data_IF_833536258455
#
_entry.id   IF_833536258455
#
_cell.length_a   1.000
_cell.length_b   1.000
_cell.length_c   1.000
_cell.angle_alpha   90.00
_cell.angle_beta   90.00
_cell.angle_gamma   90.00
#
_symmetry.space_group_name_H-M   'P 1'
#
loop_
_entity.id
_entity.type
_entity.pdbx_description
1 polymer ?
#
# COMPACT_ATOMS: atom_id res chain seq x y z
N UNK A 1 24.35 6.27 -64.05
CA UNK A 1 23.93 6.80 -62.81
C UNK A 1 22.86 5.79 -62.18
N UNK A 2 23.11 4.49 -61.30
CA UNK A 2 22.12 3.61 -61.07
C UNK A 2 21.86 3.75 -59.80
N UNK A 3 20.72 4.24 -59.30
CA UNK A 3 19.86 4.40 -57.76
C UNK A 3 20.12 2.49 -56.87
N UNK A 4 21.00 2.59 -55.90
CA UNK A 4 20.63 1.10 -55.20
C UNK A 4 19.29 1.23 -54.27
N UNK A 5 19.25 0.53 -53.75
CA UNK A 5 17.78 0.43 -53.15
C UNK A 5 18.13 0.63 -51.86
N UNK A 6 17.83 1.40 -50.69
CA UNK A 6 18.00 1.22 -49.39
C UNK A 6 17.28 -0.10 -49.22
N UNK A 7 18.55 -1.01 -48.28
CA UNK A 7 18.05 -1.60 -47.42
C UNK A 7 17.41 -1.52 -46.37
N UNK A 8 16.00 -0.93 -46.09
CA UNK A 8 15.05 -1.14 -44.76
C UNK A 8 15.31 -2.21 -43.25
N UNK A 9 16.09 -1.95 -42.52
CA UNK A 9 16.52 -3.47 -41.57
C UNK A 9 14.99 -3.22 -40.77
N UNK A 10 14.21 -4.11 -40.78
CA UNK A 10 13.52 -4.42 -40.11
C UNK A 10 13.52 -5.05 -39.02
N UNK A 11 13.66 -4.29 -37.92
CA UNK A 11 14.12 -4.94 -36.56
C UNK A 11 12.19 -5.56 -36.05
N UNK A 12 12.75 -6.92 -36.47
CA UNK A 12 11.36 -7.68 -35.98
C UNK A 12 11.30 -7.51 -34.50
N UNK A 13 10.88 -6.60 -33.61
CA UNK A 13 10.80 -7.05 -32.15
C UNK A 13 9.94 -8.31 -32.31
N UNK A 14 10.32 -9.29 -31.69
CA UNK A 14 9.71 -10.44 -31.76
C UNK A 14 9.36 -10.56 -29.97
N UNK A 15 7.84 -9.80 -30.07
CA UNK A 15 7.88 -10.30 -28.33
C UNK A 15 7.01 -12.04 -28.62
N UNK A 16 8.37 -12.27 -27.66
CA UNK A 16 8.06 -13.68 -27.44
C UNK A 16 6.91 -13.50 -26.48
N UNK A 17 5.69 -14.46 -26.27
CA UNK A 17 4.15 -14.43 -25.62
C UNK A 17 4.47 -14.30 -24.31
N UNK A 18 4.11 -14.28 -23.45
CA UNK A 18 4.68 -14.31 -22.00
C UNK A 18 4.61 -15.57 -21.41
N UNK A 19 5.75 -16.39 -20.64
CA UNK A 19 5.13 -17.28 -19.62
C UNK A 19 4.49 -17.86 -19.01
N UNK A 20 3.70 -16.62 -17.87
CA UNK A 20 2.52 -16.51 -17.77
C UNK A 20 2.20 -15.62 -17.17
N UNK A 21 0.74 -15.40 -17.50
CA UNK A 21 0.10 -14.14 -17.04
C UNK A 21 -0.95 -14.48 -15.40
N UNK A 22 -0.24 -13.52 -14.52
CA UNK A 22 -0.90 -13.08 -13.06
C UNK A 22 -1.59 -11.94 -13.31
N UNK A 23 -2.58 -12.34 -12.23
CA UNK A 23 -3.99 -11.80 -11.94
C UNK A 23 -3.64 -10.92 -10.99
N UNK A 24 -3.58 -9.44 -11.11
CA UNK A 24 -3.30 -8.51 -9.72
C UNK A 24 -3.70 -7.14 -9.34
N UNK A 25 -3.60 -7.50 -8.14
CA UNK A 25 -4.86 -5.88 -7.60
C UNK A 25 -3.27 -5.04 -7.25
N UNK A 26 -3.79 -3.88 -7.84
CA UNK A 26 -2.91 -2.72 -7.57
C UNK A 26 -3.15 -2.25 -6.08
N UNK A 27 -1.94 -1.65 -5.92
CA UNK A 27 -2.16 -0.54 -4.51
C UNK A 27 -1.76 0.26 -4.24
N UNK A 28 -1.65 1.52 -4.19
CA UNK A 28 -1.13 2.91 -4.51
C UNK A 28 0.00 2.74 -3.14
N UNK A 29 0.76 1.85 -3.29
CA UNK A 29 1.53 2.01 -2.10
C UNK A 29 2.86 1.72 -2.56
N UNK A 30 4.37 2.57 -2.48
CA UNK A 30 5.62 2.11 -2.95
C UNK A 30 5.77 0.47 -3.10
N UNK A 31 6.32 -0.43 -3.92
CA UNK A 31 6.88 -1.32 -3.78
C UNK A 31 7.75 -1.97 -5.16
N UNK A 32 8.81 -3.03 -4.71
CA UNK A 32 9.25 -3.67 -6.03
C UNK A 32 8.72 -4.27 -7.00
N UNK A 33 7.12 -4.55 -6.89
CA UNK A 33 6.40 -5.39 -8.05
C UNK A 33 6.12 -4.06 -9.18
N UNK A 34 5.77 -2.81 -8.54
CA UNK A 34 5.26 -1.77 -9.45
C UNK A 34 6.47 -1.28 -10.57
N UNK A 35 7.66 -1.46 -9.12
CA UNK A 35 8.94 -0.90 -10.18
C UNK A 35 9.27 -2.18 -11.29
N UNK A 36 9.40 -3.55 -10.82
CA UNK A 36 9.25 -4.45 -12.08
C UNK A 36 8.47 -4.13 -13.18
N UNK A 37 6.87 -4.06 -12.78
CA UNK A 37 6.41 -3.80 -13.80
C UNK A 37 6.83 -2.49 -14.81
N UNK A 38 7.37 -1.44 -14.40
CA UNK A 38 6.96 -0.31 -14.76
C UNK A 38 8.74 0.27 -15.50
N UNK A 39 9.49 -0.48 -14.88
CA UNK A 39 11.05 -0.87 -15.76
C UNK A 39 11.35 -2.13 -16.71
N UNK A 40 10.39 -2.90 -16.50
CA UNK A 40 10.68 -3.93 -17.94
C UNK A 40 10.77 -5.35 -17.36
N UNK A 41 11.50 -5.21 -16.17
CA UNK A 41 12.58 -6.30 -15.35
C UNK A 41 11.07 -7.86 -15.76
N UNK A 42 9.68 -7.04 -15.00
CA UNK A 42 8.87 -8.37 -14.99
C UNK A 42 8.87 -9.11 -16.63
N UNK A 43 8.33 -7.96 -17.46
CA UNK A 43 8.30 -8.38 -18.97
C UNK A 43 9.51 -9.58 -19.42
N UNK A 44 10.45 -8.99 -19.16
CA UNK A 44 12.05 -9.86 -19.55
C UNK A 44 12.02 -11.18 -18.62
N UNK A 45 11.44 -11.49 -17.31
CA UNK A 45 11.12 -12.92 -17.05
C UNK A 45 9.93 -13.42 -17.45
N UNK A 46 8.91 -12.81 -18.69
CA UNK A 46 8.23 -13.85 -19.36
C UNK A 46 6.84 -13.26 -18.35
N UNK A 47 6.81 -12.67 -17.35
CA UNK A 47 5.86 -12.21 -16.47
C UNK A 47 4.87 -11.30 -16.95
N UNK A 48 3.29 -11.14 -16.81
CA UNK A 48 2.44 -10.61 -17.21
C UNK A 48 1.42 -10.17 -16.25
N UNK A 49 1.47 -9.30 -15.60
CA UNK A 49 0.19 -8.66 -15.01
C UNK A 49 -0.82 -8.23 -15.39
N UNK A 50 -1.96 -9.01 -15.25
CA UNK A 50 -3.55 -8.86 -15.71
C UNK A 50 -4.24 -8.04 -14.69
N UNK A 51 -4.12 -6.84 -14.81
CA UNK A 51 -4.80 -5.60 -13.09
C UNK A 51 -6.04 -6.09 -13.35
N UNK A 52 -6.52 -6.24 -12.32
CA UNK A 52 -8.01 -6.21 -11.62
C UNK A 52 -8.34 -5.57 -11.92
N UNK A 53 -9.65 -5.17 -12.32
CA UNK A 53 -10.74 -4.04 -12.25
C UNK A 53 -11.27 -3.82 -11.15
N UNK A 54 -11.69 -3.23 -10.52
CA UNK A 54 -12.26 -2.21 -9.09
C UNK A 54 -13.39 -3.62 -8.40
N UNK A 55 -13.96 -4.18 -9.22
CA UNK A 55 -15.06 -5.20 -8.70
C UNK A 55 -14.56 -6.42 -8.32
N UNK A 56 -13.47 -6.94 -9.57
CA UNK A 56 -12.24 -8.04 -9.78
C UNK A 56 -11.04 -7.52 -8.86
N UNK A 57 -10.86 -6.46 -8.23
CA UNK A 57 -9.81 -6.31 -6.85
C UNK A 57 -10.55 -6.59 -6.13
N UNK A 58 -11.36 -6.12 -5.79
CA UNK A 58 -12.03 -6.72 -4.42
C UNK A 58 -11.77 -8.67 -3.88
N UNK A 59 -11.02 -9.04 -4.89
CA UNK A 59 -10.96 -10.66 -4.97
C UNK A 59 -9.85 -10.70 -3.98
N UNK A 60 -8.97 -9.62 -4.07
CA UNK A 60 -7.94 -9.91 -3.04
C UNK A 60 -7.95 -9.83 -2.07
N UNK A 61 -9.69 -10.11 -1.18
CA UNK A 61 -9.81 -10.59 0.07
C UNK A 61 -10.76 -11.77 0.27
N UNK A 62 -10.79 -12.13 -0.98
CA UNK A 62 -11.78 -14.08 -1.44
C UNK A 62 -10.55 -15.15 -2.19
N UNK A 63 -9.79 -13.94 -3.00
CA UNK A 63 -8.38 -14.83 -3.30
C UNK A 63 -8.78 -15.91 -4.79
N UNK A 64 -10.48 -15.46 -5.09
CA UNK A 64 -10.38 -16.34 -6.07
C UNK A 64 -10.15 -16.97 -7.30
N UNK A 65 -9.13 -15.85 -7.34
CA UNK A 65 -8.08 -16.31 -8.83
C UNK A 65 -6.84 -17.51 -8.83
N UNK A 66 -6.85 -18.36 -9.33
CA UNK A 66 -5.78 -19.34 -9.09
C UNK A 66 -4.63 -18.71 -9.08
N UNK A 67 -4.18 -18.12 -10.06
CA UNK A 67 -3.12 -17.31 -10.46
C UNK A 67 -3.07 -16.17 -9.97
N UNK A 68 -2.81 -15.36 -9.17
CA UNK A 68 -3.12 -14.12 -8.39
C UNK A 68 -2.18 -13.90 -7.56
N UNK A 69 -1.85 -12.83 -7.71
CA UNK A 69 -0.58 -11.86 -6.71
C UNK A 69 -1.13 -11.06 -6.28
N UNK A 70 -0.73 -9.77 -5.22
CA UNK A 70 -0.71 -8.84 -4.43
C UNK A 70 0.45 -8.20 -3.72
N UNK A 71 0.51 -6.96 -4.14
CA UNK A 71 1.59 -5.94 -3.45
C UNK A 71 1.15 -5.02 -2.67
N UNK A 72 1.06 -5.02 -1.56
CA UNK A 72 -0.12 -3.50 -0.64
C UNK A 72 -0.09 -3.65 0.56
N UNK A 73 -0.71 -2.72 0.46
CA UNK A 73 -1.09 -2.68 2.08
C UNK A 73 -1.43 -3.71 3.44
N UNK A 74 -0.98 -3.99 4.60
CA UNK A 74 -1.06 -5.15 4.96
C UNK A 74 -1.88 -5.66 5.61
N UNK A 75 -3.24 -4.67 5.79
CA UNK A 75 -4.61 -5.25 6.71
C UNK A 75 -5.11 -6.31 5.34
N UNK A 76 -5.29 -6.06 4.36
CA UNK A 76 -6.42 -6.61 3.61
C UNK A 76 -5.78 -8.14 3.26
N UNK A 77 -4.72 -8.22 3.68
CA UNK A 77 -4.40 -9.69 3.40
C UNK A 77 -4.40 -10.36 4.72
N UNK A 78 -3.85 -9.44 5.75
CA UNK A 78 -3.85 -10.35 7.20
C UNK A 78 -5.39 -10.51 7.73
N UNK A 79 -6.72 -9.57 7.10
CA UNK A 79 -7.72 -10.09 7.45
C UNK A 79 -8.52 -11.09 6.41
N UNK A 80 -7.67 -11.10 5.57
CA UNK A 80 -8.34 -12.42 4.49
C UNK A 80 -7.40 -13.80 5.01
N UNK A 81 -6.45 -13.66 5.27
CA UNK A 81 -5.53 -14.79 5.95
C UNK A 81 -6.29 -15.13 7.10
N UNK A 82 -6.40 -14.45 8.13
CA UNK A 82 -6.87 -14.44 9.97
C UNK A 82 -8.60 -15.26 9.52
N UNK A 83 -9.15 -14.49 8.59
CA UNK A 83 -10.64 -14.36 8.73
C UNK A 83 -11.24 -15.37 7.48
N UNK A 84 -11.24 -14.89 6.23
CA UNK A 84 -12.24 -14.90 5.31
C UNK A 84 -11.62 -16.05 4.31
N UNK A 85 -10.28 -16.32 3.93
CA UNK A 85 -9.83 -17.64 3.30
C UNK A 85 -8.61 -17.50 3.51
N UNK A 86 -8.52 -18.49 5.28
CA UNK A 86 -7.41 -18.67 5.59
C UNK A 86 -6.73 -19.19 4.68
N UNK A 87 -5.46 -20.33 4.52
CA UNK A 87 -4.57 -20.81 3.48
C UNK A 87 -4.86 -20.89 2.03
N UNK A 88 -5.48 -19.68 1.76
CA UNK A 88 -5.58 -19.47 0.20
C UNK A 88 -4.48 -18.79 -0.37
N UNK A 89 -3.46 -17.99 0.27
CA UNK A 89 -2.58 -17.21 0.00
C UNK A 89 -1.21 -17.86 0.61
N UNK A 90 -0.43 -17.56 0.30
CA UNK A 90 1.31 -17.66 0.63
C UNK A 90 1.67 -16.31 0.84
N UNK A 91 2.64 -15.93 1.88
CA UNK A 91 3.32 -14.68 2.14
C UNK A 91 5.05 -15.19 1.43
N UNK A 92 4.91 -13.69 0.28
CA UNK A 92 6.18 -14.12 -0.23
C UNK A 92 7.25 -12.95 0.42
N UNK A 93 6.95 -11.60 0.90
CA UNK A 93 7.93 -10.83 1.14
C UNK A 93 6.72 -9.62 2.03
N UNK A 94 7.76 -8.99 2.63
CA UNK A 94 7.37 -7.50 3.40
C UNK A 94 7.98 -6.32 3.05
N UNK A 95 7.52 -5.37 2.59
CA UNK A 95 8.33 -3.87 2.55
C UNK A 95 7.91 -3.29 3.44
N UNK A 96 9.10 -2.87 4.76
CA UNK A 96 8.58 -2.00 5.46
C UNK A 96 8.29 -0.30 4.97
N UNK A 97 6.84 0.01 5.42
CA UNK A 97 6.81 1.37 4.85
C UNK A 97 7.36 2.61 6.01
N UNK A 98 8.03 3.56 5.69
CA UNK A 98 8.49 4.62 5.95
C UNK A 98 8.04 5.97 5.58
N UNK A 99 7.16 6.78 6.86
CA UNK A 99 6.84 7.95 5.53
C UNK A 99 5.99 8.48 5.98
N UNK A 100 5.73 9.89 5.75
CA UNK A 100 4.81 10.87 6.43
C UNK A 100 3.36 10.44 6.24
N UNK A 101 3.19 10.30 7.74
CA UNK A 101 1.23 9.88 8.29
C UNK A 101 1.26 10.62 9.18
N UNK A 102 0.17 11.60 9.49
CA UNK A 102 -0.35 11.63 11.02
C UNK A 102 -2.09 12.66 10.59
N UNK A 103 -2.02 13.34 11.27
CA UNK A 103 -3.30 14.39 11.90
C UNK A 103 -2.87 15.39 11.23
N UNK A 104 -3.22 16.22 10.20
CA UNK A 104 -3.23 17.75 9.80
C UNK A 104 -3.57 18.47 10.33
N UNK A 105 -3.47 19.59 10.62
CA UNK A 105 -4.15 20.75 10.90
C UNK A 105 -3.22 22.03 9.69
N UNK A 106 -4.66 23.03 10.01
CA UNK A 106 -3.28 24.69 9.21
C UNK A 106 -2.30 24.44 10.00
N UNK A 107 -2.10 25.92 9.16
CA UNK A 107 -0.51 26.05 9.10
C UNK A 107 -0.30 27.50 10.33
N UNK A 108 -1.34 28.00 10.59
CA UNK A 108 -1.90 29.03 11.56
C UNK A 108 -2.93 28.31 12.49
N UNK A 109 -3.59 27.56 12.44
CA UNK A 109 -3.95 26.57 13.56
C UNK A 109 -3.17 26.37 15.10
N UNK A 110 -4.07 26.88 16.38
CA UNK A 110 -3.56 26.61 17.57
C UNK A 110 -3.61 25.42 18.37
N UNK A 111 -3.37 24.55 17.17
CA UNK A 111 -3.00 23.44 17.48
C UNK A 111 -1.36 22.93 17.37
N UNK A 112 -1.11 23.25 18.19
CA UNK A 112 0.57 22.88 18.32
C UNK A 112 1.18 21.13 18.30
N UNK A 113 0.88 20.57 19.08
CA UNK A 113 0.94 19.55 19.93
C UNK A 113 -0.29 18.29 19.88
N UNK A 114 -0.21 16.82 19.89
CA UNK A 114 -1.07 15.99 20.46
C UNK A 114 -1.94 16.68 21.24
N UNK A 115 -1.86 17.15 22.97
CA UNK A 115 -2.42 17.23 24.09
C UNK A 115 -3.60 18.80 23.35
N UNK A 116 -3.36 19.28 22.21
CA UNK A 116 -3.83 20.51 21.97
C UNK A 116 -5.27 20.05 21.44
N UNK A 117 -5.57 18.62 21.34
CA UNK A 117 -6.62 18.02 20.07
C UNK A 117 -7.77 17.97 21.25
N UNK A 118 -7.69 18.26 22.91
CA UNK A 118 -8.80 18.02 23.44
C UNK A 118 -9.61 19.18 22.88
N UNK A 119 -10.95 18.98 23.06
CA UNK A 119 -12.27 19.21 22.51
C UNK A 119 -11.87 19.70 21.24
N UNK A 120 -11.14 19.60 20.35
CA UNK A 120 -11.42 19.60 18.52
C UNK A 120 -11.75 18.66 18.19
N UNK A 121 -12.60 19.53 17.03
CA UNK A 121 -13.14 18.56 16.09
C UNK A 121 -12.15 17.81 15.08
N UNK A 122 -11.85 16.33 15.16
CA UNK A 122 -11.35 15.65 14.81
C UNK A 122 -11.91 15.07 13.14
N UNK A 123 -11.38 15.08 12.02
CA UNK A 123 -12.57 14.63 11.10
C UNK A 123 -11.27 13.34 10.67
N UNK A 124 -12.58 12.26 10.82
CA UNK A 124 -12.61 10.72 10.18
C UNK A 124 -13.67 10.65 9.94
N UNK A 125 -13.50 9.51 8.73
CA UNK A 125 -14.02 8.65 7.85
C UNK A 125 -15.21 7.60 9.06
N UNK A 126 -16.57 7.47 7.74
CA UNK A 126 -17.26 6.77 8.56
C UNK A 126 -16.69 5.48 9.01
N UNK A 127 -15.85 4.80 8.74
CA UNK A 127 -15.00 3.04 8.70
C UNK A 127 -14.10 3.30 10.60
N UNK A 128 -13.70 5.01 10.27
CA UNK A 128 -12.53 4.96 10.96
C UNK A 128 -13.47 4.87 12.81
N UNK A 129 -14.70 6.35 12.30
CA UNK A 129 -15.37 6.08 13.30
C UNK A 129 -16.40 5.21 14.24
N UNK A 130 -16.43 4.12 13.07
CA UNK A 130 -17.07 2.84 13.86
C UNK A 130 -16.09 1.97 13.91
N UNK A 131 -14.89 1.91 13.53
CA UNK A 131 -13.32 1.25 14.31
C UNK A 131 -13.91 1.64 16.21
N UNK A 132 -13.30 3.03 15.70
CA UNK A 132 -13.11 3.95 17.11
C UNK A 132 -13.90 3.47 18.01
N UNK A 133 -15.18 4.00 17.96
CA UNK A 133 -16.46 3.07 18.96
C UNK A 133 -16.90 1.97 19.25
N UNK A 134 -16.27 0.68 18.72
CA UNK A 134 -16.49 -0.60 18.50
C UNK A 134 -18.36 -0.94 17.79
N UNK A 135 -18.64 0.27 17.04
CA UNK A 135 -19.81 0.23 16.06
C UNK A 135 -19.54 -0.31 15.01
N UNK A 136 -18.65 -1.79 14.67
CA UNK A 136 -18.70 -2.28 13.34
C UNK A 136 -19.84 -3.60 13.28
N UNK A 137 -19.81 -3.74 14.30
CA UNK A 137 -20.52 -5.29 13.99
C UNK A 137 -19.55 -6.32 13.62
N UNK A 138 -19.70 -7.77 13.05
CA UNK A 138 -19.57 -9.12 12.46
C UNK A 138 -18.57 -8.45 11.15
N UNK A 139 -17.33 -8.04 11.43
CA UNK A 139 -16.69 -7.83 9.75
C UNK A 139 -17.06 -8.61 9.15
N UNK A 140 -17.31 -10.22 9.18
CA UNK A 140 -17.67 -11.15 8.25
C UNK A 140 -19.26 -10.89 7.54
N UNK A 141 -19.82 -10.35 8.25
CA UNK A 141 -21.29 -10.35 7.48
C UNK A 141 -21.27 -8.97 6.80
N UNK A 142 -20.38 -8.08 6.85
CA UNK A 142 -20.54 -6.86 5.95
C UNK A 142 -20.21 -7.11 3.85
N UNK A 143 -20.85 -6.79 3.62
CA UNK A 143 -20.78 -6.81 2.11
C UNK A 143 -18.89 -6.81 1.63
N UNK A 144 -18.28 -7.47 0.70
CA UNK A 144 -17.10 -6.95 0.56
C UNK A 144 -16.28 -5.57 0.35
N UNK A 145 -17.18 -4.75 -0.56
CA UNK A 145 -17.11 -3.26 -0.25
C UNK A 145 -16.76 -2.94 0.66
N UNK A 146 -18.31 -3.06 1.89
CA UNK A 146 -17.96 -2.60 3.17
C UNK A 146 -16.41 -2.85 3.77
N UNK A 147 -16.00 -3.93 3.89
CA UNK A 147 -14.99 -4.81 4.45
C UNK A 147 -13.81 -4.09 3.82
N UNK A 148 -13.58 -3.80 2.69
CA UNK A 148 -12.51 -2.57 1.61
C UNK A 148 -12.83 -1.86 2.58
N UNK A 149 -13.54 -1.19 2.56
CA UNK A 149 -13.51 0.35 3.77
C UNK A 149 -13.36 0.55 4.93
N UNK A 150 -13.38 -0.63 5.69
CA UNK A 150 -13.32 -0.79 7.03
C UNK A 150 -11.80 -1.04 6.81
N UNK A 151 -10.95 -2.05 6.00
CA UNK A 151 -9.48 -2.15 5.87
C UNK A 151 -8.93 -1.24 5.75
N UNK A 152 -9.47 -0.20 4.78
CA UNK A 152 -9.06 1.20 4.51
C UNK A 152 -8.89 2.37 5.60
N UNK A 153 -9.97 2.44 6.52
CA UNK A 153 -10.56 2.85 7.60
C UNK A 153 -9.38 2.44 8.81
N UNK A 154 -9.20 1.41 8.81
CA UNK A 154 -8.06 0.59 9.88
C UNK A 154 -6.73 1.80 10.26
N UNK A 155 -6.36 1.99 9.32
CA UNK A 155 -5.04 3.15 9.14
C UNK A 155 -5.04 4.17 10.13
N UNK A 156 -6.52 4.89 9.24
CA UNK A 156 -6.67 6.07 9.97
C UNK A 156 -7.11 6.69 11.07
N UNK A 157 -8.07 4.96 11.48
CA UNK A 157 -8.10 4.56 13.35
C UNK A 157 -6.74 4.33 14.13
N UNK A 158 -5.90 3.63 13.74
CA UNK A 158 -5.19 3.69 14.17
C UNK A 158 -4.30 4.29 14.53
N UNK A 159 -3.63 5.59 13.55
CA UNK A 159 -3.36 6.62 13.47
C UNK A 159 -3.67 7.61 14.35
N UNK A 160 -5.55 7.90 14.47
CA UNK A 160 -6.19 8.75 15.54
C UNK A 160 -5.35 8.32 17.14
N UNK A 161 -5.25 7.02 17.32
CA UNK A 161 -5.50 6.73 18.64
C UNK A 161 -3.73 6.68 18.91
N UNK A 162 -2.72 6.65 18.18
CA UNK A 162 -1.61 7.07 18.17
C UNK A 162 -1.33 8.27 18.50
N UNK A 163 -1.66 9.05 17.71
CA UNK A 163 -1.77 10.66 18.21
C UNK A 163 -2.28 11.36 19.55
N UNK A 164 -3.58 10.35 20.17
CA UNK A 164 -3.83 10.73 21.39
C UNK A 164 -3.43 10.48 22.00
N UNK A 165 -2.63 9.21 21.96
CA UNK A 165 -2.22 8.59 23.16
C UNK A 165 -0.10 9.89 23.07
N UNK A 166 -0.49 9.79 22.69
CA UNK A 166 1.15 10.82 22.34
C UNK A 166 0.29 12.41 23.03
N UNK A 167 -0.82 12.56 23.10
CA UNK A 167 -0.90 14.14 24.04
C UNK A 167 -1.59 13.13 25.22
N UNK A 168 -1.40 11.74 25.41
CA UNK A 168 -1.97 11.72 26.78
C UNK A 168 -3.72 12.02 27.29
N UNK A 169 -4.31 11.83 25.50
CA UNK A 169 -5.91 11.66 25.51
C UNK A 169 -6.26 10.39 25.17
N UNK A 170 -8.13 10.49 24.97
CA UNK A 170 -8.48 9.45 24.67
C UNK A 170 -9.71 9.86 23.87
N UNK A 171 -10.55 8.68 22.93
CA UNK A 171 -11.02 9.29 22.23
C UNK A 171 -12.61 10.06 22.79
N UNK A 172 -12.46 10.00 23.98
CA UNK A 172 -13.43 10.98 24.50
C UNK A 172 -13.61 11.82 24.92
N UNK A 173 -12.23 13.04 24.93
CA UNK A 173 -11.43 14.34 24.70
C UNK A 173 -11.31 15.08 23.92
N UNK A 174 -11.99 14.37 22.96
CA UNK A 174 -12.07 14.93 21.17
C UNK A 174 -13.60 14.88 21.06
N UNK A 175 -13.60 15.80 19.74
CA UNK A 175 -14.98 15.74 18.77
C UNK A 175 -14.95 14.97 17.32
N UNK A 176 -15.35 13.78 17.60
CA UNK A 176 -15.15 13.07 16.16
C UNK A 176 -16.42 13.51 15.29
N UNK A 177 -15.64 13.99 14.49
CA UNK A 177 -16.82 14.68 12.95
C UNK A 177 -16.25 13.78 11.86
N UNK A 178 -17.77 13.44 11.89
CA UNK A 178 -17.52 12.34 10.90
C UNK A 178 -17.35 13.44 9.03
N UNK A 179 -16.20 13.01 8.11
CA UNK A 179 -15.79 13.57 7.03
C UNK A 179 -15.75 12.50 5.73
N UNK A 180 -16.15 12.47 4.37
CA UNK A 180 -15.66 11.84 3.20
C UNK A 180 -14.05 12.28 3.34
N UNK A 181 -13.55 11.27 3.29
CA UNK A 181 -12.56 10.48 3.69
C UNK A 181 -12.09 9.98 1.82
N UNK A 182 -10.77 11.05 1.77
CA UNK A 182 -10.56 10.55 0.16
C UNK A 182 -9.78 9.00 -0.18
N UNK A 183 -8.79 8.93 0.96
CA UNK A 183 -8.56 7.28 0.71
C UNK A 183 -9.23 6.71 1.54
N UNK A 184 -10.48 6.50 2.30
CA UNK A 184 -11.15 5.73 2.97
C UNK A 184 -12.81 5.39 1.68
N UNK A 185 -12.99 6.63 1.39
CA UNK A 185 -14.38 6.58 0.82
C UNK A 185 -14.48 6.98 -0.51
N UNK A 186 -13.91 6.08 -1.18
CA UNK A 186 -13.47 5.69 -2.63
C UNK A 186 -14.82 5.36 -3.14
N UNK A 187 -15.55 6.08 -3.88
CA UNK A 187 -16.86 5.34 -4.50
C UNK A 187 -16.52 4.51 -5.52
N UNK A 188 -17.77 3.48 -5.29
CA UNK A 188 -17.63 2.21 -5.77
C UNK A 188 -17.71 1.81 -7.35
N UNK A 189 -17.85 2.90 -8.02
CA UNK A 189 -17.94 3.17 -9.26
C UNK A 189 -16.81 3.85 -9.89
N UNK A 190 -15.80 4.06 -8.98
CA UNK A 190 -14.20 4.70 -9.46
C UNK A 190 -13.56 3.11 -9.76
N UNK A 191 -14.23 2.23 -8.57
CA UNK A 191 -13.24 1.35 -8.25
C UNK A 191 -13.62 0.20 -9.89
N UNK A 192 -14.95 0.52 -9.61
CA UNK A 192 -15.33 -0.60 -11.12
C UNK A 192 -14.79 -0.23 -12.23
N UNK A 193 -14.94 1.01 -12.74
CA UNK A 193 -14.53 1.75 -14.49
C UNK A 193 -13.15 1.60 -14.51
N UNK A 194 -12.09 1.17 -13.77
CA UNK A 194 -10.79 1.39 -13.92
C UNK A 194 -10.27 -0.22 -14.45
N UNK A 195 -9.46 -0.11 -15.53
CA UNK A 195 -8.38 -1.54 -15.82
C UNK A 195 -6.96 -1.34 -15.79
N UNK A 196 -7.05 0.11 -15.66
CA UNK A 196 -5.69 0.50 -14.87
C UNK A 196 -5.43 0.97 -13.93
N UNK A 197 -5.06 0.71 -12.60
CA UNK A 197 -5.08 1.41 -11.64
C UNK A 197 -3.88 1.96 -11.04
N UNK A 198 -3.88 2.86 -12.03
CA UNK A 198 -3.13 4.43 -10.93
C UNK A 198 -3.67 4.81 -9.89
N UNK A 199 -2.28 4.49 -8.95
CA UNK A 199 -3.16 4.98 -7.17
C UNK A 199 -3.71 6.26 -7.77
N UNK A 200 -3.21 7.45 -8.85
CA UNK A 200 -4.26 8.83 -9.18
C UNK A 200 -5.62 8.40 -9.73
N UNK A 201 -5.89 7.21 -10.40
CA UNK A 201 -7.27 7.23 -10.47
C UNK A 201 -8.11 6.67 -9.93
N UNK A 202 -7.63 6.10 -8.54
CA UNK A 202 -7.99 5.76 -7.26
C UNK A 202 -8.48 7.11 -6.03
N UNK A 203 -7.56 7.99 -6.29
CA UNK A 203 -7.22 8.70 -5.60
C UNK A 203 -7.24 10.41 -5.73
N UNK A 204 -7.84 10.37 -7.25
CA UNK A 204 -7.93 12.03 -7.26
C UNK A 204 -8.09 12.98 -6.61
N UNK A 205 -7.09 14.09 -6.59
CA UNK A 205 -7.45 14.88 -6.34
C UNK A 205 -7.86 14.50 -4.51
N UNK A 206 -7.41 13.91 -3.83
CA UNK A 206 -7.50 13.99 -2.50
C UNK A 206 -6.81 14.77 -1.58
N UNK A 207 -5.51 15.54 -1.87
CA UNK A 207 -4.99 16.37 -1.39
C UNK A 207 -6.18 17.57 -1.56
N UNK A 208 -6.47 18.05 -2.39
CA UNK A 208 -7.77 19.15 -2.41
C UNK A 208 -8.41 19.25 -1.83
N UNK A 209 -9.54 17.58 -1.63
CA UNK A 209 -10.55 17.82 -0.80
C UNK A 209 -10.40 17.89 1.07
N UNK A 210 -9.01 17.26 1.25
CA UNK A 210 -8.82 17.34 2.55
C UNK A 210 -8.26 18.76 3.05
N UNK A 211 -7.71 19.98 1.72
CA UNK A 211 -7.68 20.75 2.27
C UNK A 211 -8.95 22.24 1.90
N UNK A 212 -9.91 21.61 1.24
CA UNK A 212 -10.93 22.11 1.39
C UNK A 212 -11.34 21.89 2.93
N UNK A 213 -11.59 20.82 3.56
CA UNK A 213 -11.92 20.29 4.68
C UNK A 213 -11.45 21.30 5.72
N UNK A 214 -10.37 21.38 6.09
CA UNK A 214 -9.45 22.16 6.57
C UNK A 214 -10.05 23.72 6.54
N UNK A 215 -10.27 24.45 5.09
CA UNK A 215 -9.59 25.71 4.96
C UNK A 215 -11.21 25.89 5.39
N UNK A 216 -12.34 25.02 5.02
CA UNK A 216 -13.51 25.11 5.62
C UNK A 216 -14.19 25.22 7.10
N UNK A 217 -13.30 24.86 7.46
CA UNK A 217 -13.00 24.74 9.18
C UNK A 217 -14.38 23.90 9.44
N UNK A 218 -14.36 22.26 8.44
CA UNK A 218 -15.37 21.61 9.03
C UNK A 218 -14.46 20.41 9.64
N UNK A 219 -13.61 20.14 10.18
CA UNK A 219 -12.38 19.63 10.67
C UNK A 219 -11.55 20.36 10.97
N UNK A 220 -11.19 20.29 12.55
CA UNK A 220 -9.45 21.50 13.18
C UNK A 220 -8.72 20.31 12.74
N UNK A 221 -8.83 19.35 12.39
CA UNK A 221 -7.52 18.21 12.09
C UNK A 221 -8.06 17.16 11.60
N UNK A 222 -7.34 16.65 10.38
CA UNK A 222 -7.66 15.45 9.95
C UNK A 222 -6.85 14.25 9.35
N UNK A 223 -6.90 12.91 9.10
CA UNK A 223 -5.91 12.19 8.53
C UNK A 223 -5.23 12.58 7.66
N UNK A 224 -3.28 12.61 7.25
CA UNK A 224 -3.33 12.78 5.96
C UNK A 224 -2.29 11.48 5.11
N UNK A 225 -1.14 11.15 4.67
CA UNK A 225 -0.49 10.22 4.54
C UNK A 225 0.36 10.21 3.22
N UNK A 226 1.75 9.82 3.34
CA UNK A 226 2.49 9.27 2.24
C UNK A 226 2.86 10.50 1.43
N UNK A 227 2.49 10.32 -0.01
CA UNK A 227 2.95 11.45 -1.27
C UNK A 227 1.69 12.15 -0.94
N UNK A 228 0.46 12.08 -0.40
CA UNK A 228 -0.72 13.12 -0.60
C UNK A 228 -0.67 14.20 0.82
N UNK A 229 -0.11 13.19 1.67
CA UNK A 229 0.58 14.20 2.73
C UNK A 229 1.65 15.54 2.64
N UNK A 230 2.29 15.34 2.03
CA UNK A 230 3.15 16.24 1.10
C UNK A 230 2.70 17.11 0.50
N UNK A 231 1.57 17.08 -0.66
CA UNK A 231 0.81 17.75 -1.38
C UNK A 231 0.14 18.47 -0.65
N UNK A 232 -0.73 18.35 0.23
CA UNK A 232 -1.36 18.71 1.10
C UNK A 232 -0.57 20.05 2.48
N UNK A 233 0.39 19.69 2.47
CA UNK A 233 1.58 20.76 3.19
C UNK A 233 1.86 22.13 2.39
N UNK A 234 1.99 21.59 0.58
CA UNK A 234 2.23 22.25 -0.66
C UNK A 234 0.96 23.24 -0.70
N UNK A 235 -0.13 22.85 -1.15
CA UNK A 235 -1.29 23.12 -1.41
C UNK A 235 -1.51 24.49 -0.13
N UNK A 236 -1.61 24.49 1.02
CA UNK A 236 -2.35 24.61 1.80
C UNK A 236 -1.39 25.23 3.40
N UNK A 237 0.06 24.88 2.91
CA UNK A 237 0.66 25.15 4.48
C UNK A 237 -0.23 24.12 5.92
N UNK A 238 -0.54 23.37 5.63
CA UNK A 238 -1.18 22.02 6.40
C UNK A 238 0.37 21.99 7.08
N UNK A 239 0.36 21.36 8.70
CA UNK A 239 1.41 20.84 8.91
C UNK A 239 0.57 19.03 9.93
N UNK A 240 1.48 18.19 10.22
CA UNK A 240 1.28 17.40 10.98
C UNK A 240 1.45 17.94 12.30
N UNK A 241 0.06 17.23 13.56
CA UNK A 241 0.34 17.55 14.79
C UNK A 241 1.88 16.67 15.19
N UNK A 242 1.69 15.70 14.31
CA UNK A 242 3.19 14.62 15.04
C UNK A 242 3.05 13.92 13.85
N UNK A 243 4.51 13.88 13.43
CA UNK A 243 4.69 12.79 12.57
C UNK A 243 5.10 11.12 12.65
N UNK A 244 3.64 10.81 12.75
CA UNK A 244 3.32 9.41 13.30
C UNK A 244 4.52 8.01 12.30
N UNK A 245 5.25 8.39 11.11
CA UNK A 245 5.91 8.19 10.64
C UNK A 245 7.52 7.48 10.82
N UNK A 246 7.36 8.31 11.69
CA UNK A 246 8.96 8.84 12.83
C UNK A 246 8.72 7.08 13.77
N UNK A 247 7.36 6.85 14.10
CA UNK A 247 6.88 6.21 15.35
C UNK A 247 6.84 4.89 14.91
N UNK A 248 7.83 3.69 15.36
CA UNK A 248 7.86 2.32 14.93
C UNK A 248 6.63 1.59 15.43
N UNK A 249 5.76 2.38 16.37
CA UNK A 249 4.58 1.92 16.90
C UNK A 249 3.32 1.51 16.14
N UNK A 250 3.51 3.05 15.09
CA UNK A 250 2.73 3.02 13.94
C UNK A 250 3.30 2.27 12.76
N UNK A 251 4.08 2.06 12.49
CA UNK A 251 4.85 1.57 11.53
C UNK A 251 3.84 0.66 10.49
N UNK A 252 3.71 0.85 9.32
CA UNK A 252 3.05 0.22 8.52
C UNK A 252 4.00 -0.69 7.08
N UNK A 253 3.59 -1.84 6.33
CA UNK A 253 4.02 -2.46 5.49
C UNK A 253 3.50 -2.97 4.13
N UNK A 254 4.27 -2.79 2.98
CA UNK A 254 3.68 -3.82 1.85
C UNK A 254 3.91 -4.96 2.40
N UNK A 255 2.90 -5.63 1.70
CA UNK A 255 2.78 -7.26 2.03
C UNK A 255 3.11 -7.88 0.55
N UNK A 256 3.49 -8.54 0.31
CA UNK A 256 3.30 -9.30 -0.75
C UNK A 256 2.93 -10.93 -1.07
N UNK A 257 1.89 -11.24 -1.08
CA UNK A 257 1.08 -12.35 -1.50
C UNK A 257 0.72 -13.01 -2.66
N UNK A 258 0.55 -14.43 -2.85
CA UNK A 258 0.62 -15.08 -3.87
C UNK A 258 -0.97 -15.86 -3.69
N UNK A 259 -1.11 -16.81 -4.17
CA UNK A 259 -2.39 -17.98 -4.37
C UNK A 259 -1.70 -19.10 -4.04
N UNK A 260 -2.32 -19.66 -2.97
CA UNK A 260 -1.55 -21.18 -2.54
C UNK A 260 -1.56 -22.14 -4.07
N UNK A 261 -2.47 -21.62 -4.56
CA UNK A 261 -2.91 -22.91 -5.82
C UNK A 261 -1.75 -22.63 -7.07
N UNK A 262 -1.35 -21.11 -6.99
CA UNK A 262 0.05 -21.13 -8.18
C UNK A 262 1.27 -21.63 -7.14
N UNK A 263 1.56 -21.49 -5.91
CA UNK A 263 2.50 -21.92 -5.29
C UNK A 263 2.67 -23.75 -5.30
N UNK A 264 1.53 -24.19 -5.47
CA UNK A 264 1.23 -25.85 -5.24
C UNK A 264 1.30 -26.00 -7.03
N UNK A 265 0.64 -25.68 -8.34
CA UNK A 265 0.66 -25.54 -9.03
C UNK A 265 1.88 -25.47 -10.26
N UNK A 266 2.61 -24.13 -10.09
CA UNK A 266 3.21 -23.43 -10.89
C UNK A 266 4.37 -22.88 -10.16
N UNK A 267 5.29 -23.89 -9.00
CA UNK A 267 6.40 -23.10 -7.99
C UNK A 267 7.76 -22.56 -8.68
N UNK A 268 7.20 -22.85 -10.64
CA UNK A 268 8.86 -22.23 -11.35
C UNK A 268 8.38 -20.67 -11.17
N UNK A 269 6.45 -20.31 -11.47
CA UNK A 269 6.54 -18.87 -12.08
C UNK A 269 6.60 -18.56 -11.26
N UNK A 270 6.54 -18.99 -9.51
CA UNK A 270 6.47 -17.97 -8.35
C UNK A 270 7.69 -17.60 -8.72
N UNK A 271 8.90 -18.91 -8.18
CA UNK A 271 9.79 -17.97 -8.15
C UNK A 271 10.64 -17.58 -9.05
N UNK A 272 10.73 -17.46 -10.65
CA UNK A 272 10.95 -16.11 -11.20
C UNK A 272 10.05 -15.05 -11.37
N UNK A 273 8.54 -14.72 -10.32
CA UNK A 273 8.25 -14.19 -10.21
C UNK A 273 8.93 -13.14 -8.83
N UNK A 274 9.45 -13.90 -8.31
CA UNK A 274 10.15 -13.36 -6.84
C UNK A 274 11.70 -12.93 -7.64
N UNK A 275 12.17 -13.68 -8.17
CA UNK A 275 13.33 -13.01 -8.64
C UNK A 275 13.68 -12.00 -9.70
N UNK A 276 12.78 -11.65 -10.23
CA UNK A 276 12.16 -10.29 -10.78
C UNK A 276 12.02 -9.35 -10.10
N UNK A 277 11.42 -9.43 -8.55
CA UNK A 277 10.59 -8.79 -8.11
C UNK A 277 12.16 -7.65 -6.79
N UNK A 278 13.04 -9.20 -7.02
CA UNK A 278 14.08 -8.71 -6.21
C UNK A 278 15.27 -7.97 -6.75
N UNK A 279 15.20 -8.49 -8.25
CA UNK A 279 16.13 -7.78 -8.91
C UNK A 279 15.49 -5.95 -9.51
N UNK A 280 14.27 -6.23 -9.42
CA UNK A 280 13.76 -4.58 -9.56
C UNK A 280 14.06 -3.69 -8.38
N UNK A 281 13.92 -4.67 -6.86
CA UNK A 281 14.38 -3.84 -5.88
C UNK A 281 15.64 -3.46 -6.02
N UNK A 282 16.55 -4.55 -6.37
CA UNK A 282 17.86 -4.03 -6.50
C UNK A 282 18.58 -3.22 -7.49
N UNK A 283 17.33 -3.00 -8.59
CA UNK A 283 17.71 -1.95 -9.67
C UNK A 283 17.69 -0.63 -9.02
N UNK A 284 16.20 -0.69 -7.97
CA UNK A 284 15.83 1.00 -7.53
C UNK A 284 17.13 1.57 -6.62
N UNK A 285 17.80 0.62 -6.20
CA UNK A 285 19.06 1.37 -5.41
C UNK A 285 19.67 2.12 -5.98
N UNK A 286 19.98 2.13 -7.48
CA UNK A 286 20.89 2.22 -8.65
C UNK A 286 20.76 3.51 -9.44
N UNK A 287 19.05 3.24 -9.38
CA UNK A 287 18.20 4.29 -10.17
C UNK A 287 16.73 5.02 -9.48
N UNK A 288 16.78 5.88 -8.47
CA UNK A 288 16.10 6.22 -7.31
C UNK A 288 15.71 7.34 -8.25
N UNK A 289 16.14 8.28 -9.11
CA UNK A 289 15.09 9.61 -9.54
C UNK A 289 14.13 8.80 -10.97
N UNK A 290 14.47 7.58 -11.14
CA UNK A 290 13.92 6.91 -12.19
C UNK A 290 12.20 6.20 -11.32
N UNK A 291 12.62 6.06 -9.99
CA UNK A 291 12.26 4.72 -9.34
C UNK A 291 10.95 6.15 -8.42
N UNK A 292 11.64 7.33 -8.13
CA UNK A 292 10.71 8.30 -7.48
C UNK A 292 10.09 9.30 -8.61
N UNK A 293 10.03 9.04 -10.24
CA UNK A 293 9.33 9.49 -11.30
C UNK A 293 8.31 8.08 -11.21
N UNK A 294 8.62 7.11 -11.87
CA UNK A 294 7.58 5.76 -11.45
C UNK A 294 6.65 6.20 -10.66
N UNK A 295 6.93 6.02 -9.50
CA UNK A 295 5.53 6.05 -8.23
C UNK A 295 5.26 7.92 -8.19
N UNK A 296 5.52 8.50 -8.72
CA UNK A 296 4.88 9.69 -9.32
C UNK A 296 3.80 9.87 -10.33
N UNK A 297 4.14 9.34 -11.13
CA UNK A 297 3.65 9.37 -12.54
C UNK A 297 1.86 7.84 -11.84
N UNK A 298 2.45 6.93 -10.83
CA UNK A 298 1.22 6.18 -10.85
C UNK A 298 0.54 6.80 -9.68
N UNK A 299 0.93 7.86 -8.51
CA UNK A 299 -0.03 8.29 -7.85
C UNK A 299 -0.46 9.89 -7.86
N UNK A 300 -0.29 10.43 -9.12
CA UNK A 300 -0.60 11.48 -9.63
C UNK A 300 -0.35 12.48 -9.10
N UNK A 301 1.08 12.65 -8.46
CA UNK A 301 1.71 13.62 -7.61
C UNK A 301 2.91 14.06 -7.84
N UNK A 302 3.24 15.01 -7.34
CA UNK A 302 4.66 15.65 -7.57
C UNK A 302 6.04 14.76 -7.32
N UNK A 303 7.32 14.52 -7.73
CA UNK A 303 7.83 14.00 -7.44
C UNK A 303 9.02 14.14 -6.19
N UNK A 304 8.70 15.09 -5.80
CA UNK A 304 9.50 16.37 -4.27
C UNK A 304 7.78 15.64 -3.38
N UNK A 305 6.85 15.31 -3.63
CA UNK A 305 5.95 14.82 -2.55
C UNK A 305 6.42 13.48 -2.70
N UNK A 306 7.01 12.76 -3.77
CA UNK A 306 7.26 11.01 -3.49
C UNK A 306 7.89 11.07 -2.07
N UNK A 307 9.57 12.00 -2.94
CA UNK A 307 10.48 12.03 -1.68
C UNK A 307 10.29 12.35 -0.42
N UNK A 308 9.54 12.84 -0.01
CA UNK A 308 9.52 13.60 1.30
C UNK A 308 8.01 13.04 1.88
N UNK A 309 7.04 11.94 0.64
CA UNK A 309 6.18 11.02 1.43
C UNK A 309 6.68 9.93 1.95
N UNK A 310 7.37 9.13 0.87
CA UNK A 310 8.09 7.98 1.51
C UNK A 310 9.61 7.69 1.94
N UNK A 311 10.30 9.28 2.25
CA UNK A 311 11.44 9.45 2.27
C UNK A 311 12.09 9.20 1.38
N UNK A 312 13.70 9.78 1.73
CA UNK A 312 14.05 10.37 0.54
C UNK A 312 15.08 9.12 -0.18
N UNK A 313 14.99 8.01 0.66
CA UNK A 313 16.06 7.08 0.28
C UNK A 313 14.78 5.44 -0.41
N UNK A 314 13.79 6.19 0.07
CA UNK A 314 12.89 4.69 0.10
C UNK A 314 13.14 3.68 -1.10
N UNK A 315 13.30 4.36 -1.78
CA UNK A 315 14.03 3.29 -3.07
C UNK A 315 15.16 2.27 -2.94
N UNK A 316 16.09 2.73 -1.52
CA UNK A 316 17.25 1.62 -1.14
C UNK A 316 16.55 0.46 -0.56
N UNK A 317 14.96 0.43 -0.03
CA UNK A 317 14.51 -0.45 0.80
C UNK A 317 13.50 -1.31 -0.04
N UNK A 318 13.51 -1.06 -1.28
CA UNK A 318 12.11 -1.98 -2.22
C UNK A 318 12.20 -3.29 -1.84
N UNK A 319 13.62 -3.79 -1.68
CA UNK A 319 13.74 -5.32 -1.69
C UNK A 319 13.07 -6.20 -0.54
N UNK A 320 12.14 -6.58 -0.92
CA UNK A 320 10.83 -7.57 0.00
C UNK A 320 11.74 -8.09 1.31
N UNK A 321 11.59 -8.21 2.15
CA UNK A 321 12.06 -8.99 3.78
C UNK A 321 11.05 -9.89 4.34
N UNK A 322 11.27 -11.12 5.16
CA UNK A 322 10.87 -12.04 5.87
C UNK A 322 12.02 -12.20 7.07
N UNK A 323 12.36 -11.47 7.76
CA UNK A 323 13.00 -11.24 8.72
C UNK A 323 12.56 -10.89 10.22
N UNK A 324 12.70 -11.05 11.42
CA UNK A 324 12.13 -10.09 12.83
C UNK A 324 11.65 -9.12 12.88
N UNK A 325 12.17 -8.38 12.03
CA UNK A 325 11.98 -7.15 12.35
C UNK A 325 10.53 -6.87 11.30
N UNK A 326 10.47 -7.23 9.97
CA UNK A 326 9.26 -7.09 8.81
C UNK A 326 8.14 -7.62 9.74
N UNK A 327 8.72 -9.16 10.43
CA UNK A 327 7.27 -9.99 11.16
C UNK A 327 6.53 -9.27 12.30
N UNK A 328 7.46 -7.93 13.15
CA UNK A 328 7.24 -7.43 14.17
C UNK A 328 6.45 -5.93 13.62
N UNK A 329 6.34 -5.56 12.36
CA UNK A 329 5.06 -4.55 11.86
C UNK A 329 4.24 -5.55 12.25
N UNK A 330 3.98 -7.10 11.44
CA UNK A 330 2.79 -7.63 11.04
C UNK A 330 1.65 -8.11 12.04
N UNK A 331 3.13 -7.95 13.35
CA UNK A 331 2.48 -8.33 14.77
C UNK A 331 1.89 -7.26 15.49
N UNK A 332 2.31 -6.24 14.96
CA UNK A 332 1.69 -5.03 15.69
C UNK A 332 0.60 -4.79 15.21
N UNK A 333 0.22 -4.59 13.66
CA UNK A 333 -1.07 -4.70 12.83
C UNK A 333 -2.16 -5.70 13.55
N UNK A 334 -1.69 -6.67 13.54
CA UNK A 334 -2.45 -7.81 13.98
C UNK A 334 -2.82 -7.92 15.36
N UNK A 335 -2.13 -7.44 16.31
CA UNK A 335 -2.56 -6.53 17.53
C UNK A 335 -3.81 -6.00 17.91
N UNK A 336 -3.23 -4.41 17.06
CA UNK A 336 -4.54 -3.78 16.89
C UNK A 336 -5.54 -3.94 16.48
N UNK A 337 -6.05 -5.28 15.13
CA UNK A 337 -6.96 -5.50 14.71
C UNK A 337 -7.63 -6.64 15.71
N UNK A 338 -7.31 -7.80 16.42
CA UNK A 338 -7.22 -8.24 17.52
C UNK A 338 -8.01 -7.39 18.27
N UNK A 339 -7.86 -6.28 18.97
CA UNK A 339 -8.09 -5.16 19.84
C UNK A 339 -9.15 -4.56 19.32
N UNK A 340 -9.62 -4.65 18.18
CA UNK A 340 -10.58 -3.75 17.53
C UNK A 340 -11.75 -5.18 17.37
N UNK A 341 -11.49 -6.08 17.85
CA UNK A 341 -12.38 -7.80 17.14
C UNK A 341 -12.69 -7.36 15.73
N UNK A 342 -11.58 -7.04 14.55
CA UNK A 342 -11.67 -7.48 13.13
C UNK A 342 -10.58 -8.66 13.32
N UNK A 343 -10.01 -8.68 14.08
CA UNK A 343 -9.61 -10.39 14.12
C UNK A 343 -10.00 -10.94 14.98
N UNK A 344 -10.26 -12.33 15.09
CA UNK A 344 -10.89 -13.70 16.06
C UNK A 344 -9.52 -14.03 16.75
N UNK A 345 -8.71 -14.64 15.90
CA UNK A 345 -7.13 -14.69 16.70
C UNK A 345 -5.91 -14.04 15.44
N UNK A 346 -4.93 -14.44 16.26
CA UNK A 346 -3.63 -14.24 15.61
C UNK A 346 -3.43 -15.17 14.54
N UNK A 347 -2.82 -14.40 12.88
CA UNK A 347 -2.41 -15.03 12.20
C UNK A 347 -1.30 -16.12 12.60
N UNK A 348 -0.74 -17.07 11.77
CA UNK A 348 0.42 -17.25 12.30
C UNK A 348 1.49 -17.13 10.93
N UNK A 349 2.21 -15.97 11.10
CA UNK A 349 3.05 -15.40 10.00
C UNK A 349 4.43 -16.66 9.51
N UNK A 350 4.62 -17.43 10.06
CA UNK A 350 5.93 -18.58 10.08
C UNK A 350 5.40 -19.53 9.22
N UNK A 351 3.81 -19.55 9.03
CA UNK A 351 2.71 -20.77 8.57
C UNK A 351 2.70 -20.28 7.28
N UNK A 352 2.14 -19.00 7.65
CA UNK A 352 1.93 -17.98 6.00
C UNK A 352 2.95 -18.43 5.50
N UNK A 353 4.38 -17.63 5.46
CA UNK A 353 5.47 -17.18 4.81
C UNK A 353 5.80 -18.69 4.08
N UNK A 354 6.31 -18.18 2.94
CA UNK A 354 6.96 -19.12 1.65
C UNK A 354 8.40 -18.51 1.62
N UNK A 355 9.56 -18.90 2.56
CA UNK A 355 10.79 -18.18 3.01
C UNK A 355 11.56 -18.65 1.43
N UNK A 356 10.90 -19.79 1.29
CA UNK A 356 12.11 -20.51 0.06
C UNK A 356 12.64 -19.70 -1.08
N UNK A 357 11.12 -19.18 -1.55
CA UNK A 357 11.29 -17.93 -2.94
C UNK A 357 12.43 -17.10 -2.59
N UNK A 358 11.78 -16.05 -1.52
CA UNK A 358 13.01 -14.99 -1.56
C UNK A 358 14.71 -15.76 -1.04
N UNK A 359 14.91 -16.57 -0.19
CA UNK A 359 15.93 -16.97 0.15
C UNK A 359 16.52 -17.44 -1.65
N UNK A 360 16.09 -18.76 -1.62
CA UNK A 360 16.82 -18.90 -3.56
C UNK A 360 17.27 -17.68 -4.20
N UNK A 361 16.23 -16.45 -4.58
CA UNK A 361 16.53 -15.64 -5.01
C UNK A 361 17.93 -14.69 -4.25
N UNK A 362 17.70 -14.50 -3.38
CA UNK A 362 18.75 -13.27 -2.35
C UNK A 362 20.09 -14.33 -2.73
N UNK A 363 19.76 -15.63 -2.47
CA UNK A 363 21.24 -16.39 -2.74
C UNK A 363 22.18 -16.68 -4.09
N UNK A 364 20.85 -16.55 -4.89
CA UNK A 364 21.46 -16.22 -7.10
C UNK A 364 21.86 -15.30 -7.05
N UNK A 365 21.73 -13.81 -5.75
CA UNK A 365 22.40 -12.81 -5.92
C UNK A 365 23.61 -12.21 -5.81
N UNK A 366 23.46 -13.47 -4.59
CA UNK A 366 25.13 -12.90 -4.33
C UNK A 366 25.96 -13.69 -4.83
N UNK A 367 25.61 -15.17 -5.24
CA UNK A 367 26.62 -15.83 -6.54
C UNK A 367 26.80 -14.81 -7.90
N UNK A 368 25.78 -14.46 -7.91
CA UNK A 368 26.00 -13.20 -9.41
C UNK A 368 26.65 -12.01 -8.79
N UNK A 369 26.89 -11.65 -7.66
CA UNK A 369 27.85 -10.76 -7.18
C UNK A 369 29.46 -11.31 -6.94
N UNK A 370 29.26 -12.23 -6.80
CA UNK A 370 30.93 -13.07 -6.50
C UNK A 370 31.66 -13.58 -7.77
N UNK A 371 30.86 -14.33 -9.02
CA UNK A 371 31.29 -14.16 -9.89
C UNK A 371 31.93 -13.55 -11.18
#
# INVERSE_FOLDING_TARGET
MTSGPTQQSDHQNSSQAPVATLSYSNCPVANALLTAQSSGILSEAGIKLDILSGKQGVTHFTYDQPAYTRFGGEIPPLLSEGLRAPGRTRLLGITPLRGRNGYFVLQDSPIQKPADLAGRRVGVSESASRILRGELGDYLELDPWRQTLVALGTWEARALLHTLEAGGLSINDIELVRIENAFVDVPQERLHASSSLKGADLFPSAAVQQAEILEQGRADALFSWLPWAPELETQIGARPVIDLGQDARNAYASVWTVSSALVESQPEVVQRLVDAVVDAGLWAQQHGDEVVRLHADNLGVSEDSVRTGFGADFHQHLVPRLDKDAFAILTRTQQFLLDKNLLHEPVALDQWAAPEFLNNSLKRTLERKTA
#
